data_IF_881710650531
#
_entry.id   IF_881710650531
#
_cell.length_a   1.000
_cell.length_b   1.000
_cell.length_c   1.000
_cell.angle_alpha   90.00
_cell.angle_beta   90.00
_cell.angle_gamma   90.00
#
_symmetry.space_group_name_H-M   'P 1'
#
loop_
_entity.id
_entity.type
_entity.pdbx_description
1 polymer ?
#
# COMPACT_ATOMS: atom_id res chain seq x y z
N UNK A 1 -12.65 2.74 -13.45
CA UNK A 1 -11.98 3.06 -12.07
C UNK A 1 -10.80 2.68 -12.44
N UNK A 2 -10.36 1.59 -13.28
CA UNK A 2 -9.06 0.44 -12.51
C UNK A 2 -7.85 1.72 -13.13
N UNK A 3 -7.95 2.57 -13.84
CA UNK A 3 -6.82 3.36 -14.53
C UNK A 3 -6.62 4.56 -13.81
N UNK A 4 -7.04 4.74 -12.43
CA UNK A 4 -6.79 6.16 -12.00
C UNK A 4 -5.56 6.44 -11.01
N UNK A 5 -5.35 5.50 -10.84
CA UNK A 5 -4.37 5.28 -9.64
C UNK A 5 -3.26 4.52 -9.59
N UNK A 6 -2.91 4.12 -10.40
CA UNK A 6 -1.56 3.56 -11.40
C UNK A 6 -0.52 4.32 -12.45
N UNK A 7 0.68 4.26 -12.14
CA UNK A 7 1.79 5.20 -12.49
C UNK A 7 1.90 5.00 -14.25
N UNK A 8 1.71 4.17 -15.12
CA UNK A 8 1.84 3.88 -16.14
C UNK A 8 0.59 3.12 -17.20
N UNK A 9 -0.51 3.41 -16.73
CA UNK A 9 -1.51 2.95 -17.39
C UNK A 9 -2.52 4.48 -17.76
N UNK A 10 -1.66 5.16 -18.96
CA UNK A 10 -2.67 6.16 -19.90
C UNK A 10 -1.92 5.47 -21.22
N UNK A 11 -2.02 4.85 -21.85
CA UNK A 11 -1.44 4.54 -23.76
C UNK A 11 -2.06 5.46 -23.88
N UNK A 12 -1.23 5.90 -25.18
CA UNK A 12 -1.22 7.18 -26.09
C UNK A 12 -1.33 8.61 -25.19
N UNK A 13 -0.95 9.38 -24.10
CA UNK A 13 -0.86 10.79 -23.71
C UNK A 13 0.34 10.76 -23.79
N UNK A 14 0.86 12.06 -24.94
CA UNK A 14 2.44 12.59 -24.70
C UNK A 14 3.16 13.33 -23.35
N UNK A 15 2.04 13.18 -22.60
CA UNK A 15 2.16 13.29 -21.00
C UNK A 15 2.64 12.18 -19.72
N UNK A 16 2.08 10.60 -20.57
CA UNK A 16 2.42 9.48 -19.66
C UNK A 16 3.65 9.11 -19.41
N UNK A 17 3.69 8.40 -18.14
CA UNK A 17 5.06 7.99 -17.61
C UNK A 17 5.88 7.56 -18.67
N UNK A 18 5.12 6.29 -19.97
CA UNK A 18 5.55 5.80 -20.52
C UNK A 18 5.93 6.76 -22.08
N UNK A 19 5.40 7.74 -22.22
CA UNK A 19 6.46 8.68 -23.06
C UNK A 19 7.62 9.06 -22.62
N UNK A 20 7.92 9.43 -21.17
CA UNK A 20 8.57 9.91 -20.51
C UNK A 20 9.97 8.80 -20.76
N UNK A 21 9.46 8.07 -20.58
CA UNK A 21 10.75 6.78 -20.59
C UNK A 21 10.92 5.81 -21.72
N UNK A 22 10.35 6.26 -22.63
CA UNK A 22 9.85 5.31 -23.71
C UNK A 22 9.74 3.83 -24.32
N UNK A 23 9.69 3.07 -25.56
CA UNK A 23 9.17 1.75 -25.15
C UNK A 23 9.93 0.86 -24.66
N UNK A 24 11.08 1.34 -24.30
CA UNK A 24 12.38 0.52 -23.22
C UNK A 24 13.10 1.61 -22.62
N UNK A 25 13.56 1.62 -21.29
CA UNK A 25 14.40 2.55 -20.53
C UNK A 25 15.25 2.65 -21.06
N UNK A 26 15.32 4.16 -22.04
CA UNK A 26 16.56 4.73 -22.61
C UNK A 26 17.19 5.53 -21.33
N UNK A 27 18.21 5.36 -20.29
CA UNK A 27 18.52 5.77 -19.27
C UNK A 27 19.58 4.97 -18.28
N UNK A 28 19.92 5.82 -17.09
CA UNK A 28 20.80 4.79 -16.43
C UNK A 28 20.23 3.97 -15.37
N UNK A 29 21.14 3.34 -14.58
CA UNK A 29 20.42 2.27 -13.59
C UNK A 29 19.64 2.46 -12.73
N UNK A 30 19.63 3.95 -12.63
CA UNK A 30 18.68 4.61 -11.59
C UNK A 30 17.08 4.59 -12.04
N UNK A 31 17.21 5.29 -13.85
CA UNK A 31 16.15 5.44 -14.38
C UNK A 31 15.23 4.14 -14.64
N UNK A 32 16.11 2.96 -14.79
CA UNK A 32 15.77 1.47 -15.28
C UNK A 32 15.40 1.52 -14.03
N UNK A 33 15.94 1.20 -12.70
CA UNK A 33 15.17 0.67 -10.99
C UNK A 33 14.33 1.46 -11.00
N UNK A 34 13.98 2.85 -11.23
CA UNK A 34 12.50 3.37 -11.14
C UNK A 34 11.31 3.08 -12.25
N UNK A 35 11.68 3.32 -13.31
CA UNK A 35 10.88 2.47 -14.08
C UNK A 35 10.09 1.11 -13.95
N UNK A 36 10.67 0.02 -13.58
CA UNK A 36 10.53 -1.08 -12.70
C UNK A 36 9.41 -1.08 -11.57
N UNK A 37 10.24 -0.40 -10.92
CA UNK A 37 9.45 -0.09 -9.56
C UNK A 37 7.98 0.94 -10.16
N UNK A 38 7.53 1.52 -10.70
CA UNK A 38 6.48 1.69 -11.39
C UNK A 38 5.52 1.12 -11.63
N UNK A 39 6.52 -0.05 -12.42
CA UNK A 39 5.34 -1.49 -13.06
C UNK A 39 5.04 -2.26 -11.53
N UNK A 40 6.22 -2.49 -10.74
CA UNK A 40 5.86 -3.03 -9.66
C UNK A 40 4.43 -2.61 -8.87
N UNK A 41 4.69 -1.24 -8.51
CA UNK A 41 3.48 -0.33 -8.36
C UNK A 41 2.04 -0.95 -8.32
N UNK A 42 2.36 -0.87 -9.96
CA UNK A 42 0.47 -1.07 -10.49
C UNK A 42 0.28 -2.72 -10.83
N UNK A 43 1.16 -3.37 -10.41
CA UNK A 43 1.24 -5.21 -10.67
C UNK A 43 0.40 -4.98 -8.84
N UNK A 44 1.02 -4.61 -7.84
CA UNK A 44 0.40 -4.07 -6.63
C UNK A 44 -0.44 -4.24 -6.51
N UNK A 45 -1.05 -2.84 -7.48
CA UNK A 45 -2.62 -1.96 -7.05
C UNK A 45 -3.01 -3.09 -7.67
N UNK A 46 -3.28 -3.81 -8.95
CA UNK A 46 -3.81 -4.81 -9.28
C UNK A 46 -4.33 -6.06 -8.10
N UNK A 47 -3.37 -6.63 -7.84
CA UNK A 47 -4.02 -7.26 -6.84
C UNK A 47 -4.32 -7.05 -5.01
N UNK A 48 -4.27 -6.09 -5.42
CA UNK A 48 -4.99 -5.24 -4.21
C UNK A 48 -6.60 -5.20 -4.62
N UNK A 49 -6.55 -4.76 -5.91
CA UNK A 49 -8.30 -4.17 -6.53
C UNK A 49 -8.70 -6.14 -6.69
N UNK A 50 -8.06 -6.87 -6.80
CA UNK A 50 -8.42 -8.54 -6.81
C UNK A 50 -8.59 -8.97 -5.64
N UNK A 51 -7.58 -8.54 -4.40
CA UNK A 51 -8.37 -9.10 -3.54
C UNK A 51 -9.45 -8.52 -2.55
N UNK A 52 -9.57 -7.38 -2.89
CA UNK A 52 -10.37 -6.34 -2.35
C UNK A 52 -12.13 -7.59 -3.09
N UNK A 53 -12.06 -7.53 -4.37
CA UNK A 53 -13.43 -8.16 -5.36
C UNK A 53 -13.35 -9.49 -4.11
N UNK A 54 -12.52 -10.25 -4.22
CA UNK A 54 -12.74 -11.45 -3.40
C UNK A 54 -12.82 -11.46 -1.79
N UNK A 55 -12.70 -10.11 -1.43
CA UNK A 55 -12.95 -9.60 0.14
C UNK A 55 -14.72 -9.48 0.08
N UNK A 56 -15.02 -8.67 -0.67
CA UNK A 56 -16.97 -8.24 -1.04
C UNK A 56 -17.43 -9.30 -1.05
N UNK A 57 -17.02 -10.75 -1.69
CA UNK A 57 -17.84 -11.30 -1.87
C UNK A 57 -17.75 -12.55 -1.27
N UNK A 58 -16.39 -12.21 -0.05
CA UNK A 58 -16.48 -13.61 0.87
C UNK A 58 -17.60 -12.76 2.27
N UNK A 59 -17.17 -11.49 2.15
CA UNK A 59 -17.86 -10.44 3.17
C UNK A 59 -19.22 -10.42 2.74
N UNK A 60 -20.23 -10.37 1.80
CA UNK A 60 -21.26 -10.53 1.41
C UNK A 60 -21.92 -12.09 1.95
N UNK A 61 -21.05 -12.90 1.90
CA UNK A 61 -21.27 -14.40 3.00
C UNK A 61 -22.17 -14.65 4.28
N UNK A 62 -21.04 -13.70 4.96
CA UNK A 62 -20.92 -13.35 5.94
C UNK A 62 -22.03 -12.49 6.34
N UNK A 63 -22.65 -11.28 5.63
CA UNK A 63 -23.51 -10.57 5.98
C UNK A 63 -24.62 -11.24 5.93
N UNK A 64 -24.95 -11.96 4.84
CA UNK A 64 -25.91 -12.78 4.07
C UNK A 64 -26.63 -14.56 4.78
N UNK A 65 -25.62 -14.71 5.49
CA UNK A 65 -25.90 -15.96 6.33
C UNK A 65 -26.47 -15.95 7.43
N UNK A 66 -27.80 -16.39 7.10
CA UNK A 66 -28.89 -17.01 8.84
C UNK A 66 -28.65 -17.53 9.91
N UNK A 67 -26.99 -18.63 9.38
CA UNK A 67 -26.57 -19.43 10.44
C UNK A 67 -25.02 -18.43 10.32
N UNK A 68 -24.78 -18.27 11.71
CA UNK A 68 -23.08 -18.37 11.33
C UNK A 68 -22.19 -19.77 11.56
N UNK A 69 -21.33 -19.14 9.62
CA UNK A 69 -20.55 -20.25 9.40
C UNK A 69 -18.88 -19.72 9.70
N UNK A 70 -18.30 -20.35 11.08
CA UNK A 70 -16.66 -19.88 11.28
C UNK A 70 -15.91 -20.06 9.71
N UNK A 71 -16.14 -20.89 8.95
CA UNK A 71 -15.31 -20.68 7.34
C UNK A 71 -15.67 -19.71 6.87
N UNK A 72 -16.74 -19.05 6.80
CA UNK A 72 -16.96 -17.53 5.91
C UNK A 72 -16.32 -16.12 6.42
N UNK A 73 -16.08 -16.58 8.13
CA UNK A 73 -15.45 -15.24 8.81
C UNK A 73 -14.06 -15.93 8.37
N UNK A 74 -13.52 -16.80 8.84
CA UNK A 74 -12.14 -16.96 7.83
C UNK A 74 -11.72 -16.51 6.73
N UNK A 75 -12.41 -17.34 5.29
CA UNK A 75 -12.20 -16.64 4.49
C UNK A 75 -12.51 -15.28 4.28
N UNK A 76 -13.30 -14.48 4.42
CA UNK A 76 -13.31 -13.12 4.82
C UNK A 76 -12.11 -12.62 5.18
N UNK A 77 -11.47 -12.88 6.71
CA UNK A 77 -10.90 -12.28 7.17
C UNK A 77 -8.98 -12.86 6.28
N UNK A 78 -8.96 -13.30 5.44
CA UNK A 78 -7.77 -13.82 4.92
C UNK A 78 -7.39 -12.97 3.81
N UNK A 79 -8.87 -12.41 3.06
CA UNK A 79 -8.55 -11.95 2.22
C UNK A 79 -8.73 -10.31 2.40
N UNK A 80 -8.49 -9.86 3.88
CA UNK A 80 -8.90 -8.29 4.30
C UNK A 80 -7.50 -8.54 5.19
N UNK A 81 -6.81 -9.52 5.27
CA UNK A 81 -5.50 -9.92 5.57
C UNK A 81 -4.27 -9.64 4.70
N UNK A 82 -4.62 -9.66 3.59
CA UNK A 82 -4.19 -9.53 1.52
C UNK A 82 -4.32 -8.48 1.51
N UNK A 83 -5.90 -7.68 1.81
CA UNK A 83 -5.73 -6.25 1.22
C UNK A 83 -4.98 -5.29 2.11
N UNK A 84 -4.41 -5.70 3.75
CA UNK A 84 -3.81 -4.94 4.32
C UNK A 84 -2.35 -5.07 3.90
N UNK A 85 -1.80 -6.09 3.39
CA UNK A 85 -0.79 -6.55 3.06
C UNK A 85 -0.38 -5.68 1.61
N UNK A 86 -0.81 -5.72 1.18
CA UNK A 86 -1.21 -5.77 -0.31
C UNK A 86 -0.38 -3.60 -0.72
N UNK A 87 -1.84 -2.95 0.28
CA UNK A 87 -1.64 -1.64 0.99
C UNK A 87 0.11 -0.96 1.42
N UNK A 88 0.04 -1.98 2.55
CA UNK A 88 1.48 -1.68 3.34
C UNK A 88 2.59 -1.94 2.25
N UNK A 89 2.74 -3.01 1.18
CA UNK A 89 3.39 -2.72 0.10
C UNK A 89 3.45 -1.78 -0.54
N UNK A 90 2.01 -1.40 -0.95
CA UNK A 90 2.20 -0.05 -1.80
C UNK A 90 3.03 1.20 -1.17
N UNK A 91 2.99 1.33 0.03
CA UNK A 91 3.67 2.51 1.00
C UNK A 91 5.21 2.18 0.94
N UNK A 92 5.64 1.08 0.87
CA UNK A 92 7.21 0.39 0.57
C UNK A 92 8.01 0.57 -0.45
N UNK A 93 6.61 0.33 -1.93
CA UNK A 93 7.25 0.68 -3.18
C UNK A 93 7.13 2.38 -3.36
N UNK A 94 6.21 2.85 -2.62
CA UNK A 94 6.62 4.23 -2.94
C UNK A 94 7.10 5.09 -2.54
N UNK A 95 7.88 4.48 -1.16
CA UNK A 95 9.39 4.88 -0.68
C UNK A 95 10.31 4.59 -1.03
N UNK A 96 10.33 3.77 -2.24
CA UNK A 96 11.87 3.44 -3.15
C UNK A 96 11.66 3.98 -4.42
N UNK A 97 10.11 4.34 -4.69
CA UNK A 97 10.23 5.14 -5.97
C UNK A 97 10.88 6.60 -5.53
N UNK A 98 10.54 7.47 -4.32
CA UNK A 98 10.66 8.47 -3.81
C UNK A 98 12.63 8.59 -3.80
N UNK A 99 12.98 7.42 -3.09
CA UNK A 99 14.51 7.28 -3.21
C UNK A 99 15.33 7.47 -4.59
N UNK A 100 14.61 6.45 -5.75
CA UNK A 100 15.28 6.46 -6.61
C UNK A 100 14.80 8.10 -7.65
N UNK A 101 13.71 8.75 -7.64
CA UNK A 101 13.07 9.82 -7.82
C UNK A 101 14.11 10.77 -7.65
N UNK A 102 14.85 11.02 -6.59
CA UNK A 102 15.55 11.58 -5.67
C UNK A 102 16.95 11.44 -6.32
N UNK A 103 17.69 10.43 -6.31
CA UNK A 103 18.97 10.03 -6.85
C UNK A 103 18.99 10.16 -8.27
N UNK A 104 18.23 10.12 -9.04
CA UNK A 104 18.45 10.55 -10.71
C UNK A 104 18.06 12.21 -10.68
N UNK A 105 17.19 12.62 -9.71
CA UNK A 105 17.23 14.47 -9.76
C UNK A 105 18.60 14.91 -9.49
N UNK A 106 19.06 14.45 -8.67
CA UNK A 106 20.46 14.91 -7.53
C UNK A 106 21.73 14.44 -8.51
N UNK A 107 21.93 13.69 -9.63
CA UNK A 107 22.94 12.80 -10.24
C UNK A 107 23.41 12.04 -9.44
N UNK A 108 22.79 11.16 -8.48
CA UNK A 108 23.26 10.47 -7.67
C UNK A 108 23.25 9.43 -7.51
N UNK A 109 24.61 8.38 -7.88
CA UNK A 109 24.66 6.95 -7.78
C UNK A 109 23.85 6.00 -7.03
N UNK A 110 22.94 5.38 -7.44
CA UNK A 110 22.84 4.28 -6.28
C UNK A 110 23.56 3.15 -5.28
N UNK A 111 25.01 3.77 -5.79
CA UNK A 111 26.00 2.72 -4.72
C UNK A 111 25.43 3.95 -3.28
N UNK A 112 25.07 4.55 -3.16
CA UNK A 112 24.97 5.10 -1.89
C UNK A 112 23.37 4.82 -1.28
N UNK A 113 23.00 3.78 -1.75
CA UNK A 113 22.07 2.98 -1.11
C UNK A 113 22.99 1.42 -0.73
N UNK A 114 23.41 1.21 0.80
CA UNK A 114 24.12 -0.23 1.03
C UNK A 114 23.22 -1.31 0.13
N UNK A 115 24.05 -1.93 -0.14
CA UNK A 115 24.09 -3.52 -1.53
C UNK A 115 23.46 -4.43 -0.97
N UNK A 116 22.96 -3.93 0.51
CA UNK A 116 22.38 -5.61 1.30
C UNK A 116 21.02 -5.53 0.28
N UNK A 117 20.59 -6.59 -0.63
CA UNK A 117 20.01 -6.82 -0.80
C UNK A 117 18.53 -7.09 -0.05
N UNK A 118 17.36 -6.90 -0.41
CA UNK A 118 15.96 -6.97 0.50
C UNK A 118 15.68 -6.33 1.52
N UNK A 119 16.53 -4.96 1.79
CA UNK A 119 16.32 -4.39 3.16
C UNK A 119 15.63 -3.09 2.97
N UNK A 120 14.09 -3.39 3.08
CA UNK A 120 13.32 -1.70 3.08
C UNK A 120 13.91 -0.89 4.06
N UNK A 121 14.44 -1.20 5.63
CA UNK A 121 15.01 0.10 6.24
C UNK A 121 15.99 0.53 5.46
N UNK A 122 17.45 0.14 4.45
CA UNK A 122 17.93 1.02 3.76
C UNK A 122 17.47 2.01 3.28
N UNK A 123 16.32 1.87 2.94
CA UNK A 123 15.56 3.16 1.92
C UNK A 123 14.92 4.43 2.54
N UNK A 124 14.35 3.27 4.18
CA UNK A 124 13.68 4.07 4.93
C UNK A 124 15.03 5.17 5.29
N UNK A 125 15.93 4.54 5.87
CA UNK A 125 17.70 5.95 6.46
C UNK A 125 17.62 6.65 5.15
N UNK A 126 17.68 6.09 3.83
CA UNK A 126 18.26 7.48 2.85
C UNK A 126 17.21 7.92 3.09
N UNK A 127 15.78 7.91 2.51
CA UNK A 127 14.67 8.80 2.89
C UNK A 127 14.88 10.00 4.25
N UNK A 128 15.38 9.02 5.32
CA UNK A 128 14.82 9.89 6.47
C UNK A 128 15.91 10.71 6.96
N UNK A 129 17.35 10.72 5.93
CA UNK A 129 18.45 11.47 6.11
C UNK A 129 18.73 12.49 4.60
N UNK A 130 18.18 11.81 3.30
CA UNK A 130 18.21 13.27 2.78
C UNK A 130 17.10 13.50 1.93
N UNK A 131 15.92 12.99 2.20
CA UNK A 131 14.48 13.47 1.50
C UNK A 131 13.70 14.35 2.41
N UNK A 132 13.80 13.39 3.40
CA UNK A 132 12.71 13.73 4.27
C UNK A 132 12.49 15.63 4.77
N UNK A 133 13.38 16.35 4.76
CA UNK A 133 13.07 17.74 5.08
C UNK A 133 12.81 18.67 3.80
N UNK A 134 12.55 17.60 2.95
CA UNK A 134 11.86 18.61 1.48
C UNK A 134 10.59 18.11 0.79
N UNK A 135 10.20 18.47 2.18
CA UNK A 135 8.49 17.94 2.20
C UNK A 135 7.89 18.84 0.70
N UNK A 136 8.19 19.98 0.14
CA UNK A 136 7.70 20.75 -0.99
C UNK A 136 7.70 20.12 -2.00
N UNK A 137 9.15 19.12 -2.16
CA UNK A 137 9.72 18.31 -3.23
C UNK A 137 9.10 17.07 -3.08
N UNK A 138 8.96 16.55 -2.22
CA UNK A 138 8.53 14.96 -2.02
C UNK A 138 7.53 14.76 -0.71
N UNK A 139 6.79 13.99 -1.51
CA UNK A 139 5.81 13.29 -0.24
C UNK A 139 6.08 12.52 1.17
N UNK A 140 5.65 12.78 2.10
CA UNK A 140 6.10 12.38 3.37
C UNK A 140 5.84 10.50 3.11
N UNK A 141 6.83 10.13 3.79
CA UNK A 141 6.66 8.23 3.92
C UNK A 141 5.87 7.95 4.51
N UNK A 142 5.31 6.54 4.47
CA UNK A 142 4.81 5.96 5.05
C UNK A 142 5.44 5.78 6.59
N UNK A 143 4.24 5.64 7.86
CA UNK A 143 4.88 5.30 9.06
C UNK A 143 3.91 4.89 9.66
N UNK A 144 3.86 4.06 10.83
CA UNK A 144 3.10 3.49 11.85
C UNK A 144 2.14 4.91 12.55
N UNK A 145 2.37 5.97 12.27
CA UNK A 145 1.81 6.91 13.03
C UNK A 145 0.87 8.28 12.03
N UNK A 146 1.30 7.59 11.04
CA UNK A 146 0.39 8.30 9.82
C UNK A 146 -0.57 6.94 8.50
N UNK A 147 -0.43 6.04 9.22
CA UNK A 147 -0.83 5.08 8.03
C UNK A 147 -1.77 4.37 9.05
N UNK A 148 -2.87 3.87 9.10
CA UNK A 148 -3.86 3.19 10.17
C UNK A 148 -3.74 1.89 10.00
N UNK A 149 -3.75 0.98 8.59
CA UNK A 149 -3.27 0.33 8.22
C UNK A 149 -1.65 -0.86 8.50
N UNK A 150 -1.10 0.25 8.66
CA UNK A 150 0.19 -0.28 9.31
C UNK A 150 0.23 -0.35 10.64
N UNK A 151 -0.48 0.42 11.40
CA UNK A 151 -0.89 0.29 12.83
C UNK A 151 -1.64 -1.04 13.19
N UNK A 152 -2.51 -1.56 12.49
CA UNK A 152 -3.65 -2.23 12.50
C UNK A 152 -2.19 -3.42 11.77
N UNK A 153 -1.90 -4.12 11.76
CA UNK A 153 -0.78 -4.39 10.66
C UNK A 153 0.22 -4.95 11.63
N UNK A 154 0.90 -4.08 12.59
CA UNK A 154 1.62 -4.23 13.22
C UNK A 154 1.27 -4.79 14.80
N UNK A 155 -0.06 -4.44 15.19
CA UNK A 155 -0.96 -5.14 16.06
C UNK A 155 -1.52 -6.49 15.60
N UNK A 156 -1.47 -6.82 14.78
CA UNK A 156 -1.77 -8.29 14.18
C UNK A 156 -0.34 -8.93 14.28
N UNK A 157 0.81 -8.89 13.80
CA UNK A 157 1.99 -9.06 13.66
C UNK A 157 2.82 -9.49 14.98
N UNK A 158 2.80 -7.98 15.93
CA UNK A 158 3.73 -7.81 16.79
C UNK A 158 3.14 -7.93 18.53
N UNK A 159 1.84 -7.69 18.52
CA UNK A 159 0.92 -7.68 19.50
C UNK A 159 -0.12 -8.93 20.04
N UNK A 160 0.16 -9.83 18.84
CA UNK A 160 -0.94 -10.96 18.61
C UNK A 160 -2.39 -10.91 18.46
N UNK A 161 -2.80 -9.56 18.08
CA UNK A 161 -4.07 -9.03 18.06
C UNK A 161 -4.70 -10.02 16.77
N UNK A 162 -5.99 -10.42 16.30
CA UNK A 162 -6.84 -11.42 15.81
C UNK A 162 -7.38 -10.37 14.93
N UNK A 163 -7.66 -10.54 13.47
CA UNK A 163 -8.43 -10.17 12.69
C UNK A 163 -9.99 -10.80 12.79
N UNK A 164 -10.04 -12.24 13.92
CA UNK A 164 -11.41 -12.48 13.91
C UNK A 164 -11.33 -12.34 15.68
N UNK A 165 -12.95 -12.12 15.74
CA UNK A 165 -13.43 -11.87 17.09
C UNK A 165 -13.89 -12.95 17.41
N UNK A 166 -13.32 -13.30 18.41
CA UNK A 166 -13.52 -15.38 18.90
C UNK A 166 -14.26 -15.27 20.16
N UNK A 167 -15.22 -16.68 20.83
CA UNK A 167 -15.53 -16.15 22.21
C UNK A 167 -14.43 -17.41 22.48
N UNK A 168 -14.18 -16.66 24.36
CA UNK A 168 -14.99 -16.13 25.10
C UNK A 168 -13.92 -14.75 25.16
N UNK A 169 -14.59 -13.66 25.04
CA UNK A 169 -14.08 -11.62 24.61
C UNK A 169 -13.67 -11.41 26.13
N UNK A 170 -12.41 -11.17 26.26
CA UNK A 170 -12.09 -10.76 27.73
C UNK A 170 -12.84 -8.71 27.60
N UNK A 171 -13.60 -8.77 28.63
CA UNK A 171 -13.90 -7.16 28.78
C UNK A 171 -12.69 -6.51 29.04
N UNK A 172 -12.43 -5.28 29.31
CA UNK A 172 -11.23 -4.40 29.97
C UNK A 172 -11.37 -4.43 31.44
N UNK A 173 -12.12 -5.34 31.96
CA UNK A 173 -11.91 -5.44 33.46
C UNK A 173 -11.27 -7.14 33.34
N UNK A 174 -10.63 -7.73 32.71
CA UNK A 174 -10.27 -9.32 32.62
C UNK A 174 -11.19 -10.34 32.66
N UNK A 175 -12.51 -9.73 32.65
CA UNK A 175 -13.67 -10.72 32.85
C UNK A 175 -13.88 -11.55 31.53
N UNK A 176 -14.00 -13.05 30.91
CA UNK A 176 -14.20 -13.26 30.16
C UNK A 176 -15.88 -13.68 29.70
N UNK A 177 -16.65 -13.01 28.91
CA UNK A 177 -18.12 -13.39 28.47
C UNK A 177 -17.84 -13.91 27.22
N UNK A 178 -18.94 -14.92 27.38
CA UNK A 178 -19.29 -15.79 26.25
C UNK A 178 -20.75 -14.94 25.52
N UNK A 179 -20.55 -14.53 24.58
CA UNK A 179 -21.77 -14.20 23.23
C UNK A 179 -21.92 -15.16 22.47
N UNK A 180 -23.45 -15.02 22.05
CA UNK A 180 -23.91 -15.50 20.72
C UNK A 180 -23.30 -15.51 19.52
N UNK A 181 -23.52 -16.80 19.14
CA UNK A 181 -23.30 -16.91 17.36
C UNK A 181 -23.57 -15.43 16.95
N UNK A 182 -24.68 -15.08 16.73
CA UNK A 182 -25.33 -13.62 16.20
C UNK A 182 -24.57 -12.69 16.74
N UNK A 183 -24.19 -12.60 17.82
CA UNK A 183 -23.23 -11.40 18.06
C UNK A 183 -21.70 -11.54 17.93
N UNK A 184 -21.72 -12.74 17.46
CA UNK A 184 -19.57 -12.51 17.10
C UNK A 184 -20.16 -12.33 15.95
N UNK A 185 -21.01 -12.42 14.84
CA UNK A 185 -21.10 -12.58 13.36
C UNK A 185 -21.42 -11.08 13.41
N UNK A 186 -21.59 -10.13 14.21
CA UNK A 186 -22.33 -8.86 14.09
C UNK A 186 -20.94 -8.21 14.28
N UNK A 187 -20.66 -8.57 15.05
CA UNK A 187 -18.73 -7.79 15.91
C UNK A 187 -17.49 -7.82 15.16
N UNK A 188 -17.77 -9.10 14.26
CA UNK A 188 -16.95 -9.93 13.07
C UNK A 188 -17.11 -8.63 12.12
N UNK A 189 -18.93 -8.77 11.55
CA UNK A 189 -18.79 -7.23 10.72
C UNK A 189 -18.35 -6.11 10.55
N UNK A 190 -18.69 -5.50 12.07
CA UNK A 190 -18.17 -3.65 11.96
C UNK A 190 -16.45 -3.83 12.44
N UNK A 191 -15.75 -5.08 13.11
CA UNK A 191 -14.33 -4.93 12.88
C UNK A 191 -13.91 -4.74 11.18
N UNK A 192 -14.44 -5.85 10.42
CA UNK A 192 -14.45 -5.86 9.28
C UNK A 192 -14.26 -4.17 8.33
N UNK A 193 -15.84 -3.86 8.57
CA UNK A 193 -16.25 -2.41 8.26
C UNK A 193 -14.82 -1.04 8.60
N UNK A 194 -14.44 -1.29 9.88
CA UNK A 194 -13.87 -0.48 10.71
C UNK A 194 -12.03 -0.76 9.83
N UNK A 195 -12.03 -1.68 9.44
CA UNK A 195 -10.69 -2.14 8.38
C UNK A 195 -10.85 -1.76 7.41
N UNK A 196 -11.91 -1.87 6.75
CA UNK A 196 -12.11 -1.30 4.93
C UNK A 196 -12.03 0.46 5.34
N UNK A 197 -12.27 0.76 6.05
CA UNK A 197 -12.57 2.39 6.11
C UNK A 197 -10.89 3.18 6.68
N UNK A 198 -10.19 2.03 7.37
CA UNK A 198 -8.92 2.42 7.23
C UNK A 198 -8.05 2.34 6.21
N UNK A 199 -8.29 1.38 5.32
CA UNK A 199 -8.05 1.32 4.29
C UNK A 199 -8.20 1.98 3.03
N UNK A 200 -9.58 2.50 2.97
CA UNK A 200 -10.18 3.39 2.30
C UNK A 200 -9.36 4.73 2.67
N UNK A 201 -9.53 4.81 3.51
CA UNK A 201 -8.50 6.25 4.53
C UNK A 201 -6.91 6.67 4.11
N UNK A 202 -5.89 5.46 4.20
CA UNK A 202 -5.08 5.23 3.46
C UNK A 202 -4.44 5.35 1.86
N UNK A 203 -5.57 4.75 1.51
CA UNK A 203 -5.30 4.86 -0.07
C UNK A 203 -5.70 6.47 -0.97
N UNK A 204 -6.45 6.53 -0.27
CA UNK A 204 -6.60 8.17 -0.78
C UNK A 204 -5.28 9.39 -0.38
N UNK A 205 -4.58 8.78 0.40
CA UNK A 205 -3.35 9.49 0.55
C UNK A 205 -2.06 8.43 -0.23
N UNK A 206 -1.86 7.23 0.01
CA UNK A 206 -1.99 6.95 -0.85
C UNK A 206 -1.42 6.96 -2.46
N UNK A 207 -2.68 7.33 -2.99
CA UNK A 207 -2.91 8.14 -4.01
C UNK A 207 -2.64 9.68 -4.59
N UNK A 208 -2.59 10.32 -3.55
CA UNK A 208 -2.22 11.65 -3.21
C UNK A 208 -0.42 11.57 -3.36
N UNK A 209 0.06 10.59 -2.72
CA UNK A 209 1.37 10.69 -2.88
C UNK A 209 1.98 10.53 -3.88
N UNK A 210 0.91 9.26 -4.91
CA UNK A 210 1.34 8.69 -6.09
C UNK A 210 1.56 10.01 -7.00
N UNK A 211 0.37 11.14 -6.89
CA UNK A 211 0.61 12.26 -8.22
C UNK A 211 1.16 12.80 -8.20
N UNK A 212 1.56 13.34 -6.49
CA UNK A 212 2.34 14.12 -6.27
C UNK A 212 3.98 13.61 -7.02
N UNK A 213 4.32 12.71 -6.57
CA UNK A 213 5.56 11.90 -7.19
C UNK A 213 5.43 12.05 -8.48
N UNK A 214 4.49 11.33 -9.04
CA UNK A 214 4.36 11.55 -11.05
C UNK A 214 4.89 12.35 -11.55
N UNK A 215 3.71 13.75 -10.78
CA UNK A 215 4.03 15.22 -11.54
C UNK A 215 5.63 15.63 -11.65
N UNK A 216 6.30 15.49 -10.62
CA UNK A 216 7.63 15.62 -9.88
C UNK A 216 8.67 15.00 -11.03
N UNK A 217 8.45 13.46 -11.66
CA UNK A 217 8.73 12.95 -12.59
C UNK A 217 9.03 13.57 -13.95
N UNK A 218 7.62 13.83 -14.01
CA UNK A 218 6.69 14.03 -15.70
C UNK A 218 7.50 15.62 -15.42
N UNK A 219 7.39 16.15 -14.35
CA UNK A 219 7.80 17.61 -14.98
C UNK A 219 9.90 18.01 -15.48
N UNK A 220 10.63 16.69 -14.83
CA UNK A 220 12.02 16.92 -14.95
C UNK A 220 11.96 17.23 -16.65
N UNK A 221 13.24 17.72 -17.08
CA UNK A 221 13.39 17.16 -18.73
C UNK A 221 14.96 15.93 -18.67
N UNK A 222 15.04 15.60 -18.12
CA UNK A 222 16.11 14.32 -17.79
C UNK A 222 15.23 13.02 -17.95
N UNK A 223 13.70 13.09 -17.47
CA UNK A 223 13.06 11.95 -17.57
C UNK A 223 12.02 12.08 -18.83
N UNK A 224 11.88 13.41 -19.22
CA UNK A 224 10.87 13.61 -20.23
C UNK A 224 12.36 14.03 -21.97
N UNK A 225 12.24 12.58 -22.44
CA UNK A 225 13.55 12.75 -23.92
C UNK A 225 12.61 13.71 -24.73
N UNK A 226 13.13 14.71 -24.87
CA UNK A 226 12.40 15.64 -25.70
C UNK A 226 12.29 14.96 -27.23
N UNK A 227 11.27 14.54 -27.67
CA UNK A 227 10.81 14.32 -29.20
C UNK A 227 11.19 15.04 -30.17
#
# INVERSE_FOLDING_TARGET
>A
MLGENQFLIKYVDPGSLISAFGNFPIGDEESTKLYELLITYDSNFFLYNVALENFDKAFLKVVNQEVYDLQSIINTSFYLNVCLRMINTLDDIQTKIFVYTHLHLNGLKGNLIPKDKYNNLLFHVYYEKYIKNDVIKYPIRATQFNRKTRDIRNSITHDGESLIIRNPINDSSGVYTFISFDGLRERNINLYMDIINAISSDLKEINQNRKDIETLILSDKHFVKNL
#
